data_IF_230583335104
#
_entry.id   IF_230583335104
#
_cell.length_a   1.000
_cell.length_b   1.000
_cell.length_c   1.000
_cell.angle_alpha   90.00
_cell.angle_beta   90.00
_cell.angle_gamma   90.00
#
_symmetry.space_group_name_H-M   'P 1'
#
loop_
_entity.id
_entity.type
_entity.pdbx_description
1 polymer ?
#
# COMPACT_ATOMS: atom_id res chain seq x y z
N UNK A 1 -15.12 15.96 -7.76
CA UNK A 1 -13.42 15.23 -8.33
C UNK A 1 -13.34 15.45 -9.31
N UNK A 2 -14.35 14.56 -10.44
CA UNK A 2 -14.41 14.48 -12.05
C UNK A 2 -14.72 16.35 -12.36
N UNK A 3 -15.15 16.91 -11.84
CA UNK A 3 -15.48 18.17 -12.48
C UNK A 3 -13.81 19.48 -12.77
N UNK A 4 -13.60 18.51 -11.55
CA UNK A 4 -12.10 19.33 -11.20
C UNK A 4 -11.44 18.74 -12.08
N UNK A 5 -11.60 17.84 -12.81
CA UNK A 5 -10.26 17.32 -13.99
C UNK A 5 -9.58 16.10 -13.32
N UNK A 6 -10.25 15.40 -12.02
CA UNK A 6 -9.48 14.39 -11.69
C UNK A 6 -9.99 12.79 -12.48
N UNK A 7 -8.98 11.97 -12.43
CA UNK A 7 -9.14 10.59 -13.55
C UNK A 7 -9.57 9.75 -12.57
N UNK A 8 -9.67 9.96 -11.36
CA UNK A 8 -10.17 8.84 -10.34
C UNK A 8 -10.57 9.52 -8.92
N UNK A 9 -11.33 8.51 -8.34
CA UNK A 9 -11.40 9.14 -6.76
C UNK A 9 -10.86 8.09 -6.13
N UNK A 10 -9.88 8.84 -5.15
CA UNK A 10 -9.31 7.37 -4.12
C UNK A 10 -9.87 8.26 -2.74
N UNK A 11 -9.62 7.09 -1.60
CA UNK A 11 -10.46 7.37 -0.50
C UNK A 11 -9.40 6.35 0.37
N UNK A 12 -8.82 7.11 1.64
CA UNK A 12 -8.85 6.51 2.75
C UNK A 12 -9.28 5.41 3.30
N UNK A 13 -9.22 4.15 4.30
CA UNK A 13 -10.42 3.48 4.87
C UNK A 13 -9.27 3.42 6.84
N UNK A 14 -9.12 4.13 7.40
CA UNK A 14 -8.89 2.83 8.38
C UNK A 14 -9.91 1.22 8.59
N UNK A 15 -8.92 0.33 8.20
CA UNK A 15 -9.78 -0.52 8.29
C UNK A 15 -8.96 -1.86 9.35
N UNK A 16 -9.62 -2.63 10.37
CA UNK A 16 -9.17 -4.19 10.68
C UNK A 16 -10.43 -5.16 10.69
N UNK A 17 -10.33 -5.63 10.22
CA UNK A 17 -11.45 -6.69 9.96
C UNK A 17 -12.08 -7.91 11.57
N UNK A 18 -10.93 -7.55 12.05
CA UNK A 18 -11.35 -8.21 13.60
C UNK A 18 -11.85 -6.88 14.57
N UNK A 19 -12.13 -6.13 13.95
CA UNK A 19 -12.13 -4.78 15.05
C UNK A 19 -13.97 -4.88 15.22
N UNK A 20 -14.94 -4.12 16.07
CA UNK A 20 -16.18 -4.60 16.11
C UNK A 20 -17.18 -4.17 14.85
N UNK A 21 -17.63 -5.21 14.90
CA UNK A 21 -18.63 -5.51 13.63
C UNK A 21 -19.47 -4.27 13.24
N UNK A 22 -20.17 -3.87 14.25
CA UNK A 22 -20.80 -2.31 14.30
C UNK A 22 -19.71 -1.15 13.80
N UNK A 23 -18.36 -1.16 14.27
CA UNK A 23 -17.94 -0.20 13.28
C UNK A 23 -17.09 -0.55 12.17
N UNK A 24 -17.33 -1.57 11.61
CA UNK A 24 -16.98 -2.03 10.62
C UNK A 24 -17.76 -2.46 9.53
N UNK A 25 -19.55 -2.29 9.81
CA UNK A 25 -20.83 -2.41 9.14
C UNK A 25 -20.97 -0.85 8.62
N UNK A 26 -20.77 0.52 9.49
CA UNK A 26 -20.26 1.78 9.01
C UNK A 26 -19.65 1.52 8.19
N UNK A 27 -18.68 1.46 8.10
CA UNK A 27 -17.39 1.18 6.99
C UNK A 27 -17.79 0.89 6.07
N UNK A 28 -17.96 -0.47 5.97
CA UNK A 28 -18.71 -1.09 4.08
C UNK A 28 -19.39 -0.28 4.19
N UNK A 29 -20.97 0.32 4.29
CA UNK A 29 -22.24 1.09 4.10
C UNK A 29 -21.09 2.12 3.81
N UNK A 30 -20.35 3.04 4.12
CA UNK A 30 -19.27 4.17 3.57
C UNK A 30 -18.87 3.67 2.58
N UNK A 31 -18.02 2.84 1.89
CA UNK A 31 -17.34 2.34 0.86
C UNK A 31 -18.55 1.68 -0.31
N UNK A 32 -19.24 1.06 0.47
CA UNK A 32 -21.18 0.78 -0.95
C UNK A 32 -20.88 2.63 -1.27
N UNK A 33 -21.45 3.52 -0.90
CA UNK A 33 -21.36 4.51 -1.06
C UNK A 33 -21.31 5.88 -2.07
N UNK A 34 -19.69 5.36 -1.69
CA UNK A 34 -18.50 6.13 -2.43
C UNK A 34 -18.98 5.26 -4.15
N UNK A 35 -18.67 3.62 -3.63
CA UNK A 35 -18.38 2.92 -4.96
C UNK A 35 -19.79 3.18 -5.77
N UNK A 36 -21.09 3.65 -5.55
CA UNK A 36 -22.02 3.88 -6.11
C UNK A 36 -21.48 5.24 -7.12
N UNK A 37 -21.48 6.18 -6.14
CA UNK A 37 -20.93 7.63 -6.27
C UNK A 37 -20.07 7.71 -8.04
N UNK A 38 -18.96 6.48 -7.99
CA UNK A 38 -17.97 6.65 -8.78
C UNK A 38 -18.46 6.09 -9.86
N UNK A 39 -19.59 4.64 -9.75
CA UNK A 39 -20.04 4.14 -10.76
C UNK A 39 -20.94 4.95 -11.48
N UNK A 40 -22.15 5.82 -11.17
CA UNK A 40 -22.85 6.98 -11.79
C UNK A 40 -21.86 7.71 -12.40
N UNK A 41 -20.58 7.88 -11.91
CA UNK A 41 -19.91 9.18 -12.31
C UNK A 41 -18.94 8.49 -13.09
N UNK A 42 -18.81 6.77 -13.68
CA UNK A 42 -18.03 6.77 -14.71
C UNK A 42 -16.29 7.28 -13.96
N UNK A 43 -15.81 6.85 -13.13
CA UNK A 43 -14.30 7.45 -12.59
C UNK A 43 -14.03 6.61 -12.22
N UNK A 44 -12.75 6.15 -12.17
CA UNK A 44 -12.04 5.33 -11.38
C UNK A 44 -12.19 5.66 -9.86
N UNK A 45 -12.57 3.76 -9.33
CA UNK A 45 -12.28 4.22 -7.72
C UNK A 45 -11.01 3.07 -6.94
N UNK A 46 -10.19 4.34 -6.51
CA UNK A 46 -9.29 4.01 -5.42
C UNK A 46 -9.39 3.67 -3.96
N UNK A 47 -9.38 2.25 -3.90
CA UNK A 47 -9.78 2.16 -2.21
C UNK A 47 -8.43 1.91 -1.55
N UNK A 48 -7.64 2.81 -0.65
CA UNK A 48 -6.72 2.42 0.26
C UNK A 48 -6.92 2.21 1.54
N UNK A 49 -6.90 0.96 2.08
CA UNK A 49 -7.12 0.80 3.21
C UNK A 49 -6.01 0.16 4.28
N UNK A 50 -6.01 0.99 5.45
CA UNK A 50 -4.41 0.70 6.46
C UNK A 50 -4.85 0.17 7.78
N UNK A 51 -4.18 -1.07 8.13
CA UNK A 51 -4.60 -1.71 9.42
C UNK A 51 -4.11 -0.86 10.54
N UNK A 52 -4.75 -1.29 11.17
CA UNK A 52 -4.14 -0.79 13.11
C UNK A 52 -4.56 -2.00 13.90
N UNK A 53 -4.04 -1.47 15.30
CA UNK A 53 -4.67 -2.50 16.30
C UNK A 53 -6.03 -1.78 16.73
N UNK A 54 -7.07 -2.66 16.55
CA UNK A 54 -8.56 -2.12 17.80
C UNK A 54 -8.03 -1.96 19.08
N UNK A 55 -7.03 -2.85 19.72
CA UNK A 55 -6.61 -2.25 21.57
C UNK A 55 -5.48 -1.17 21.49
N UNK A 56 -5.67 -0.11 20.31
CA UNK A 56 -4.49 0.93 20.87
C UNK A 56 -2.69 0.47 20.78
N UNK A 57 -2.48 -0.48 20.58
CA UNK A 57 -0.94 -1.19 20.21
C UNK A 57 -0.15 -0.32 19.30
N UNK A 58 0.72 -0.78 19.13
CA UNK A 58 2.09 0.08 18.19
C UNK A 58 2.24 -0.21 16.71
N UNK A 59 1.81 -0.06 15.85
CA UNK A 59 1.94 -0.37 14.45
C UNK A 59 3.09 -1.15 13.75
N UNK A 60 4.28 -0.03 14.69
CA UNK A 60 5.49 -0.58 14.52
C UNK A 60 6.11 -1.45 15.18
N UNK A 61 5.16 -2.08 15.84
CA UNK A 61 6.27 -3.06 17.00
C UNK A 61 6.08 -4.46 16.28
N UNK A 62 6.72 -5.25 17.13
CA UNK A 62 6.61 -6.85 16.76
C UNK A 62 5.64 -7.32 16.51
N UNK A 63 4.21 -7.30 17.54
CA UNK A 63 3.19 -7.99 18.16
C UNK A 63 2.02 -7.35 16.63
N UNK A 64 2.49 -6.40 16.14
CA UNK A 64 1.55 -6.02 15.05
C UNK A 64 2.44 -6.10 13.79
N UNK A 65 3.55 -6.58 13.85
CA UNK A 65 4.09 -7.12 12.66
C UNK A 65 3.47 -8.46 12.09
N UNK A 66 3.27 -8.90 13.49
CA UNK A 66 2.80 -10.72 13.18
C UNK A 66 1.27 -10.71 12.97
N UNK A 67 0.36 -9.51 13.64
CA UNK A 67 -0.64 -9.43 12.87
C UNK A 67 -0.99 -8.63 11.33
N UNK A 68 -0.27 -7.97 11.44
CA UNK A 68 -0.20 -7.41 9.44
C UNK A 68 -0.73 -8.46 8.60
N UNK A 69 -0.01 -9.67 8.54
CA UNK A 69 -0.16 -10.36 7.37
C UNK A 69 -1.83 -10.40 7.22
N UNK A 70 -2.42 -11.13 7.75
CA UNK A 70 -3.65 -11.63 8.52
C UNK A 70 -4.70 -10.31 8.08
N UNK A 71 -5.04 -9.19 8.57
CA UNK A 71 -5.10 -7.74 8.61
C UNK A 71 -5.34 -7.62 7.41
N UNK A 72 -4.35 -7.52 6.55
CA UNK A 72 -3.81 -7.06 4.86
C UNK A 72 -5.02 -7.80 3.99
N UNK A 73 -4.80 -9.66 3.99
CA UNK A 73 -5.45 -10.33 3.29
C UNK A 73 -6.88 -10.44 3.57
N UNK A 74 -7.42 -10.12 4.88
CA UNK A 74 -8.99 -10.32 4.94
C UNK A 74 -9.45 -8.99 4.33
N UNK A 75 -8.53 -7.81 4.61
CA UNK A 75 -9.05 -6.30 3.95
C UNK A 75 -8.96 -6.92 2.65
N UNK A 76 -7.86 -7.75 1.86
CA UNK A 76 -8.08 -7.58 0.07
C UNK A 76 -9.12 -8.43 0.06
N UNK A 77 -9.48 -9.73 0.74
CA UNK A 77 -10.97 -10.42 0.86
C UNK A 77 -12.05 -9.41 0.92
N UNK A 78 -12.43 -8.94 1.47
CA UNK A 78 -13.54 -7.89 2.26
C UNK A 78 -13.35 -6.86 0.55
N UNK A 79 -12.73 -6.37 0.50
CA UNK A 79 -13.10 -5.23 -0.27
C UNK A 79 -12.93 -5.34 -2.08
N UNK A 80 -12.50 -6.80 -1.87
CA UNK A 80 -12.18 -7.24 -3.75
C UNK A 80 -13.84 -7.88 -3.42
N UNK A 81 -14.56 -7.31 -2.75
CA UNK A 81 -16.20 -7.94 -2.81
C UNK A 81 -17.13 -7.11 -4.03
N UNK A 82 -18.47 -7.77 -4.90
CA UNK A 82 -18.37 -6.54 -5.87
C UNK A 82 -19.69 -5.11 -5.38
N UNK A 83 -20.03 -5.52 -4.35
CA UNK A 83 -20.84 -4.18 -3.95
C UNK A 83 -19.80 -3.14 -3.17
N UNK A 84 -19.04 -3.01 -3.37
CA UNK A 84 -17.95 -1.71 -3.29
C UNK A 84 -18.02 -1.24 -4.56
N UNK A 85 -17.80 -1.63 -5.97
CA UNK A 85 -17.13 -1.07 -6.86
C UNK A 85 -15.91 -0.48 -6.84
N UNK A 86 -15.09 -1.19 -6.07
CA UNK A 86 -13.57 -0.49 -6.41
C UNK A 86 -13.37 -1.53 -7.65
N UNK A 87 -12.07 -0.17 -8.21
CA UNK A 87 -11.31 -0.62 -9.44
C UNK A 87 -10.17 -0.98 -9.01
N UNK A 88 -9.26 -0.39 -8.33
CA UNK A 88 -8.24 -0.21 -7.67
C UNK A 88 -8.31 -0.82 -6.08
N UNK A 89 -7.27 -1.74 -5.97
CA UNK A 89 -6.79 -1.77 -4.69
C UNK A 89 -5.42 -1.01 -3.79
N UNK A 90 -5.73 0.15 -3.61
CA UNK A 90 -4.04 0.53 -2.63
C UNK A 90 -4.15 -0.46 -1.21
N UNK A 91 -2.80 -1.11 -1.49
CA UNK A 91 -3.05 -1.61 -0.02
C UNK A 91 -1.22 -1.75 0.71
N UNK A 92 -1.19 -2.09 1.99
CA UNK A 92 0.20 -2.48 2.46
C UNK A 92 0.55 -3.68 2.26
N UNK A 93 2.34 -3.29 1.84
CA UNK A 93 3.01 -4.40 1.99
C UNK A 93 1.96 -5.56 3.03
N UNK A 94 2.17 -7.20 3.03
CA UNK A 94 1.57 -8.11 3.88
C UNK A 94 2.63 -8.05 5.33
N UNK A 95 4.09 -7.70 5.15
CA UNK A 95 4.62 -8.03 6.37
C UNK A 95 5.54 -6.33 5.97
N UNK A 96 6.03 -6.41 7.32
CA UNK A 96 7.13 -5.61 7.93
C UNK A 96 8.56 -6.33 7.95
N UNK A 97 9.33 -5.28 6.39
CA UNK A 97 10.74 -5.45 6.33
C UNK A 97 11.44 -5.39 7.21
N UNK A 98 11.32 -4.81 8.34
CA UNK A 98 12.33 -4.54 9.41
C UNK A 98 12.15 -6.08 10.31
N UNK A 99 11.28 -6.99 10.42
CA UNK A 99 10.90 -8.08 11.06
C UNK A 99 11.06 -9.43 10.37
N UNK A 100 11.95 -9.22 9.06
CA UNK A 100 11.80 -10.55 8.10
C UNK A 100 13.38 -10.76 8.79
N UNK A 101 13.52 -11.94 9.12
CA UNK A 101 15.10 -12.05 8.62
C UNK A 101 15.65 -12.29 7.58
N UNK A 102 16.83 -12.17 7.29
CA UNK A 102 17.39 -12.03 5.98
C UNK A 102 16.96 -10.57 5.04
N UNK A 103 16.05 -10.06 5.53
CA UNK A 103 15.82 -8.60 5.15
C UNK A 103 16.98 -7.87 4.84
N UNK A 104 16.94 -6.83 3.71
CA UNK A 104 18.64 -5.60 3.80
C UNK A 104 18.27 -4.90 5.07
N UNK A 105 16.66 -4.51 5.56
CA UNK A 105 16.57 -3.67 6.37
C UNK A 105 16.46 -4.10 7.95
N UNK A 106 16.64 -5.52 8.29
CA UNK A 106 16.56 -6.29 9.31
C UNK A 106 17.25 -5.52 10.72
N UNK A 107 16.29 -5.61 11.69
CA UNK A 107 16.62 -4.79 13.14
C UNK A 107 16.61 -5.85 14.57
N UNK A 108 17.22 -7.09 13.71
CA UNK A 108 17.43 -8.11 14.86
C UNK A 108 16.69 -8.79 15.81
N UNK A 109 15.15 -8.26 15.27
CA UNK A 109 14.16 -9.55 16.20
C UNK A 109 13.17 -9.90 14.79
N UNK A 110 13.15 -10.94 14.82
CA UNK A 110 12.39 -11.35 13.92
C UNK A 110 10.91 -11.89 13.76
N UNK A 111 9.68 -11.47 13.39
CA UNK A 111 8.72 -11.99 13.10
C UNK A 111 8.21 -12.89 12.05
N UNK A 112 9.42 -12.99 11.19
CA UNK A 112 8.90 -13.94 9.76
C UNK A 112 10.56 -14.42 9.74
N UNK A 113 10.50 -15.19 8.85
CA UNK A 113 11.48 -16.27 8.31
C UNK A 113 11.16 -15.68 6.72
N UNK A 114 12.16 -15.21 5.93
CA UNK A 114 12.27 -15.08 4.64
C UNK A 114 11.01 -15.35 3.38
N UNK A 115 11.37 -17.02 3.97
CA UNK A 115 10.35 -18.10 3.05
C UNK A 115 8.58 -17.67 3.75
N UNK A 116 8.89 -17.72 5.14
CA UNK A 116 7.69 -16.83 5.95
C UNK A 116 6.41 -15.53 4.66
N UNK A 117 7.75 -14.36 4.69
CA UNK A 117 7.52 -13.40 4.23
C UNK A 117 6.99 -13.44 3.24
N UNK A 118 7.80 -14.43 2.31
CA UNK A 118 7.16 -14.57 0.35
C UNK A 118 5.75 -15.38 0.37
N UNK A 119 5.82 -15.97 1.25
CA UNK A 119 4.78 -16.68 1.59
C UNK A 119 3.06 -15.86 1.92
N UNK A 120 2.96 -14.92 2.36
CA UNK A 120 2.29 -13.95 3.17
C UNK A 120 2.52 -13.17 1.98
N UNK A 121 3.40 -12.54 0.88
CA UNK A 121 3.46 -12.04 -0.20
C UNK A 121 2.12 -12.59 -1.04
N UNK A 122 2.12 -13.88 -1.40
CA UNK A 122 1.68 -14.83 -2.20
C UNK A 122 -0.19 -14.92 -1.89
N UNK A 123 0.06 -15.28 -0.57
CA UNK A 123 -1.42 -15.44 -0.26
C UNK A 123 -2.13 -13.97 -0.40
N UNK A 124 -1.41 -12.69 0.44
CA UNK A 124 -2.53 -11.79 0.15
C UNK A 124 -2.39 -11.19 -1.36
N UNK A 125 -2.04 -12.24 -2.29
CA UNK A 125 -1.92 -11.27 -3.61
C UNK A 125 -2.86 -12.19 -4.71
N UNK A 126 -3.23 -13.96 -3.73
CA UNK A 126 -3.81 -14.51 -4.44
C UNK A 126 -5.45 -14.51 -4.36
N UNK A 127 -5.48 -14.01 -2.67
CA UNK A 127 -6.88 -13.13 -3.06
C UNK A 127 -7.17 -12.29 -3.28
N UNK A 128 -6.37 -11.24 -4.32
CA UNK A 128 -6.65 -9.78 -4.80
C UNK A 128 -7.81 -10.56 -5.86
N UNK A 129 -8.86 -10.42 -6.35
CA UNK A 129 -9.91 -10.49 -7.30
C UNK A 129 -9.86 -9.37 -8.24
N UNK A 130 -8.90 -8.03 -7.56
CA UNK A 130 -9.09 -6.44 -8.41
C UNK A 130 -7.75 -6.54 -8.24
N UNK A 131 -7.23 -5.31 -9.60
CA UNK A 131 -5.66 -4.74 -9.79
C UNK A 131 -5.56 -4.12 -8.49
N UNK A 132 -4.31 -4.58 -7.89
CA UNK A 132 -3.82 -3.77 -6.44
C UNK A 132 -2.49 -2.86 -7.01
N UNK A 133 -2.39 -1.95 -6.27
CA UNK A 133 -1.15 -1.20 -6.22
C UNK A 133 -0.36 -0.99 -4.32
N UNK A 134 0.74 -1.11 -4.26
CA UNK A 134 1.29 -0.99 -2.99
C UNK A 134 1.58 0.36 -2.56
N UNK A 135 0.98 0.66 -1.07
CA UNK A 135 1.64 1.81 -0.28
C UNK A 135 2.92 1.93 0.46
N UNK A 136 3.50 2.98 0.55
CA UNK A 136 4.89 3.29 1.21
C UNK A 136 4.93 2.75 2.91
N UNK A 137 3.67 3.27 3.13
CA UNK A 137 3.42 3.75 4.68
C UNK A 137 4.22 4.58 5.63
N UNK A 138 4.95 5.53 4.66
CA UNK A 138 5.87 6.09 5.38
C UNK A 138 6.65 5.33 5.99
N UNK A 139 7.25 4.54 5.21
CA UNK A 139 8.73 4.25 5.56
C UNK A 139 9.49 4.56 4.72
N UNK A 140 11.53 4.13 4.96
CA UNK A 140 12.32 4.78 4.17
C UNK A 140 12.03 4.28 2.79
N UNK A 141 12.94 4.60 2.17
CA UNK A 141 13.30 4.76 0.58
C UNK A 141 13.49 3.02 0.57
N UNK A 142 14.50 2.58 1.27
CA UNK A 142 15.47 1.52 1.29
C UNK A 142 14.27 0.32 2.21
N UNK A 143 13.46 0.95 3.13
CA UNK A 143 12.58 -0.71 3.79
C UNK A 143 11.86 -0.38 2.43
N UNK A 144 11.20 0.31 1.95
CA UNK A 144 10.25 0.02 0.46
C UNK A 144 10.84 -0.39 -0.54
N UNK A 145 12.07 -0.79 -0.97
CA UNK A 145 12.73 -0.88 -2.00
C UNK A 145 12.86 -2.37 -1.50
N UNK A 146 13.16 -2.86 -0.58
CA UNK A 146 13.20 -4.22 0.09
C UNK A 146 11.80 -4.52 0.35
N UNK A 147 10.67 -4.15 0.58
CA UNK A 147 9.66 -4.88 0.02
C UNK A 147 9.25 -4.91 -1.60
N UNK A 148 9.42 -4.13 -2.09
CA UNK A 148 9.33 -4.15 -3.48
C UNK A 148 9.50 -5.49 -4.34
N UNK A 149 11.03 -5.60 -3.57
CA UNK A 149 11.62 -6.80 -4.10
C UNK A 149 11.70 -8.44 -3.81
N UNK A 150 11.21 -8.21 -2.52
CA UNK A 150 10.41 -9.54 -1.88
C UNK A 150 9.12 -9.69 -2.52
N UNK A 151 8.06 -8.70 -3.22
CA UNK A 151 6.91 -8.66 -3.73
C UNK A 151 7.41 -9.56 -5.17
N UNK A 152 8.59 -8.76 -5.81
CA UNK A 152 8.44 -9.40 -6.79
C UNK A 152 9.41 -10.87 -6.96
N UNK A 153 10.36 -11.33 -5.77
CA UNK A 153 10.50 -12.94 -5.82
C UNK A 153 9.44 -13.54 -5.20
N UNK A 154 8.46 -13.21 -4.84
CA UNK A 154 7.78 -14.00 -4.55
C UNK A 154 6.19 -14.11 -5.31
N UNK A 155 6.76 -13.47 -6.88
CA UNK A 155 6.09 -13.48 -7.89
C UNK A 155 4.44 -13.05 -7.87
N UNK A 156 4.44 -11.93 -7.23
CA UNK A 156 2.78 -11.20 -6.81
C UNK A 156 2.63 -10.10 -8.08
N UNK A 157 1.41 -10.56 -8.36
CA UNK A 157 0.81 -9.86 -9.65
C UNK A 157 0.28 -8.42 -9.27
N UNK A 158 1.21 -7.72 -8.48
CA UNK A 158 0.85 -6.35 -8.62
C UNK A 158 0.73 -5.41 -9.32
N UNK A 159 0.17 -4.53 -9.55
CA UNK A 159 0.60 -3.25 -10.64
C UNK A 159 0.71 -2.56 -10.23
N UNK A 160 1.73 -1.66 -9.71
CA UNK A 160 2.63 -0.89 -9.83
C UNK A 160 2.24 -0.34 -7.89
N UNK A 161 2.83 1.10 -8.05
CA UNK A 161 2.46 1.77 -6.32
C UNK A 161 2.18 2.96 -6.61
N UNK A 162 1.63 3.17 -5.01
CA UNK A 162 1.46 5.07 -5.05
C UNK A 162 2.26 5.16 -3.88
N UNK A 163 3.58 5.49 -4.11
CA UNK A 163 4.37 5.94 -3.24
C UNK A 163 4.42 7.41 -2.87
N UNK A 164 4.92 7.71 -1.95
CA UNK A 164 4.83 9.24 -1.22
C UNK A 164 6.05 9.52 -0.47
N UNK A 165 6.01 9.35 0.96
CA UNK A 165 7.08 9.61 2.07
C UNK A 165 8.30 9.21 1.92
N UNK A 166 8.20 7.76 1.41
CA UNK A 166 9.56 7.13 0.79
C UNK A 166 10.17 7.49 -0.36
N UNK A 167 10.01 8.46 -1.11
CA UNK A 167 10.35 9.47 -2.29
C UNK A 167 10.63 10.87 -1.52
N UNK A 168 9.98 11.63 -1.04
CA UNK A 168 10.28 13.07 -0.55
C UNK A 168 9.90 13.83 1.06
N UNK A 169 9.79 12.80 1.81
CA UNK A 169 9.72 13.35 3.41
C UNK A 169 10.80 13.51 4.07
N UNK A 170 12.13 12.89 3.54
CA UNK A 170 13.54 13.74 3.66
C UNK A 170 13.31 15.48 3.04
N UNK A 171 13.02 15.50 2.26
CA UNK A 171 13.02 17.16 1.51
C UNK A 171 12.18 18.22 2.59
N UNK A 172 11.43 17.34 3.63
CA UNK A 172 10.22 18.43 4.54
C UNK A 172 11.00 19.47 5.18
N UNK A 173 11.86 18.65 5.99
CA UNK A 173 13.07 19.04 7.00
C UNK A 173 13.97 20.33 6.03
N UNK A 174 14.27 20.24 4.84
CA UNK A 174 15.14 21.11 4.20
C UNK A 174 14.14 22.60 3.40
N UNK A 175 13.37 22.17 3.39
CA UNK A 175 11.85 23.15 3.32
C UNK A 175 11.66 24.28 4.44
N UNK A 176 11.69 23.37 5.33
CA UNK A 176 11.50 24.12 7.21
C UNK A 176 12.31 24.86 7.48
N UNK A 177 13.39 24.17 7.06
CA UNK A 177 14.95 25.40 7.00
C UNK A 177 15.33 26.55 6.57
N UNK A 178 15.33 26.13 5.20
CA UNK A 178 16.28 26.14 3.87
C UNK A 178 15.28 27.12 2.80
N UNK A 179 13.78 26.96 2.89
CA UNK A 179 12.54 27.36 2.02
C UNK A 179 12.96 26.85 0.84
N UNK A 180 11.71 27.55 -0.25
CA UNK A 180 11.30 26.83 -1.95
C UNK A 180 12.63 26.45 -2.36
N UNK A 181 13.66 27.19 -2.42
CA UNK A 181 14.70 26.89 -3.27
C UNK A 181 15.12 25.69 -2.95
N UNK A 182 15.71 25.34 -1.67
CA UNK A 182 16.73 24.25 -1.47
C UNK A 182 15.89 23.22 -1.32
N UNK A 183 14.22 22.92 -1.35
CA UNK A 183 13.45 22.02 -1.51
C UNK A 183 13.78 21.41 -3.30
N UNK A 184 13.39 22.43 -3.83
CA UNK A 184 14.08 22.21 -5.34
C UNK A 184 15.09 21.62 -5.60
N UNK A 185 16.31 21.88 -5.17
CA UNK A 185 17.41 21.41 -5.08
C UNK A 185 17.32 20.34 -4.73
N UNK A 186 16.75 19.93 -2.89
CA UNK A 186 17.23 18.56 -3.12
C UNK A 186 16.07 17.33 -4.07
N UNK A 187 14.94 17.93 -4.43
CA UNK A 187 14.22 17.39 -4.80
C UNK A 187 14.68 16.81 -6.52
N UNK A 188 15.18 17.61 -6.98
CA UNK A 188 16.37 17.64 -8.29
C UNK A 188 17.62 16.63 -8.14
N UNK A 189 17.82 16.45 -6.65
CA UNK A 189 18.84 15.22 -6.35
C UNK A 189 18.38 13.91 -5.79
N UNK A 190 18.50 14.23 -4.53
CA UNK A 190 17.80 13.02 -3.75
C UNK A 190 16.15 12.49 -3.79
N UNK A 191 15.78 13.65 -4.22
CA UNK A 191 14.19 13.27 -4.37
C UNK A 191 14.13 12.42 -5.72
N UNK A 192 15.13 12.47 -6.93
CA UNK A 192 14.93 12.15 -8.11
C UNK A 192 15.29 10.51 -8.19
N UNK A 193 17.00 10.68 -6.76
CA UNK A 193 17.49 9.27 -6.74
C UNK A 193 16.41 8.59 -6.33
N UNK A 194 15.78 9.13 -5.30
CA UNK A 194 14.61 8.08 -4.38
C UNK A 194 13.65 7.35 -5.61
N UNK A 195 13.21 8.51 -6.51
CA UNK A 195 12.25 7.79 -7.33
C UNK A 195 12.22 7.00 -8.63
N UNK A 196 13.72 7.10 -8.88
CA UNK A 196 14.33 6.39 -9.58
C UNK A 196 14.59 5.00 -8.94
N UNK A 197 15.03 4.76 -7.73
CA UNK A 197 15.17 3.52 -6.86
C UNK A 197 13.45 2.49 -6.70
N UNK A 198 12.44 3.61 -6.83
CA UNK A 198 11.34 3.08 -6.79
C UNK A 198 11.32 2.81 -8.25
N UNK A 199 11.26 3.29 -9.27
CA UNK A 199 11.15 3.15 -10.82
C UNK A 199 11.71 1.68 -11.07
N UNK A 200 12.69 1.56 -10.85
CA UNK A 200 13.97 0.64 -10.93
C UNK A 200 13.05 -0.72 -10.19
N UNK A 201 12.72 -0.68 -8.81
CA UNK A 201 12.14 -1.61 -8.25
C UNK A 201 10.27 -2.29 -8.69
N UNK A 202 9.90 -1.41 -9.05
CA UNK A 202 8.76 -1.99 -9.54
C UNK A 202 9.11 -2.31 -11.47
N UNK A 203 10.08 -2.25 -11.87
CA UNK A 203 10.16 -2.95 -13.35
C UNK A 203 9.31 -4.94 -13.27
N UNK A 204 9.03 -5.24 -12.15
CA UNK A 204 8.79 -6.74 -12.07
C UNK A 204 7.10 -6.71 -12.31
N UNK A 205 6.30 -5.03 -11.72
CA UNK A 205 5.09 -5.37 -11.60
C UNK A 205 4.84 -5.30 -12.96
N UNK A 206 3.14 -6.46 -12.75
CA UNK A 206 2.44 -6.89 -13.68
C UNK A 206 1.29 -5.40 -14.40
N UNK A 207 1.24 -5.16 -16.13
CA UNK A 207 0.12 -3.99 -16.25
C UNK A 207 -0.53 -4.13 -15.46
N UNK A 208 -1.73 -3.45 -15.17
CA UNK A 208 -3.35 -3.01 -15.28
C UNK A 208 -3.80 -3.86 -15.78
N UNK A 209 -3.62 -3.15 -17.59
CA UNK A 209 -4.27 -3.91 -18.84
C UNK A 209 -4.24 -5.84 -18.48
N UNK A 210 -3.34 -6.27 -17.95
CA UNK A 210 -2.73 -7.61 -18.45
C UNK A 210 -3.87 -8.56 -17.20
N UNK A 211 -3.61 -7.63 -16.38
CA UNK A 211 -4.66 -7.99 -14.94
C UNK A 211 -5.95 -7.81 -14.99
N UNK A 212 -6.59 -6.96 -15.83
CA UNK A 212 -7.90 -6.99 -16.71
C UNK A 212 -8.37 -7.47 -17.87
N UNK A 213 -7.51 -8.47 -18.46
CA UNK A 213 -7.33 -9.00 -19.58
C UNK A 213 -7.92 -7.93 -20.91
N UNK A 214 -7.33 -6.89 -21.02
CA UNK A 214 -7.28 -5.69 -21.97
C UNK A 214 -6.18 -5.87 -22.59
N UNK A 215 -6.61 -6.15 -23.90
CA UNK A 215 -4.63 -6.37 -24.81
C UNK A 215 -4.95 -4.78 -25.41
#
# INVERSE_FOLDING_TARGET
IKDMGGDAVKILLYYNPFDDAKINDIKHAFCERIGAECEYYEIPYFLEFIGYDPKGGSEKGIEFAKAKPEIVLQSMVEFSKPQYNVDVLKVEVPVNAEFVEGSSVFKGEAAYTRAQALEYYRKAAEVATKPFIYLSAGVSNDQFTESLAMAAEAGTAYSGVLCGRATWKEGIPVYGKHGAKALEDWMSTEGVKNINAVNEAIKPATSIFKVLGIE
#
